data_IF_585622987749
#
_entry.id   IF_585622987749
#
_cell.length_a   1.000
_cell.length_b   1.000
_cell.length_c   1.000
_cell.angle_alpha   90.00
_cell.angle_beta   90.00
_cell.angle_gamma   90.00
#
_symmetry.space_group_name_H-M   'P 1'
#
loop_
_entity.id
_entity.type
_entity.pdbx_description
1 polymer ?
#
# COMPACT_ATOMS: atom_id res chain seq x y z
N UNK A 1 -50.15 55.57 41.52
CA UNK A 1 -50.83 54.45 43.03
C UNK A 1 -50.69 53.26 41.62
N UNK A 2 -49.99 51.87 41.97
CA UNK A 2 -49.49 51.25 41.24
C UNK A 2 -49.02 50.67 39.86
N UNK A 3 -47.51 49.93 39.46
CA UNK A 3 -47.60 48.51 39.94
C UNK A 3 -46.46 47.90 39.45
N UNK A 4 -45.51 47.19 40.51
CA UNK A 4 -44.89 46.18 40.39
C UNK A 4 -44.06 46.04 38.49
N UNK A 5 -41.97 46.02 38.78
CA UNK A 5 -41.63 45.32 38.10
C UNK A 5 -40.98 44.68 38.66
N UNK A 6 -40.81 43.05 37.85
CA UNK A 6 -40.38 41.82 38.43
C UNK A 6 -38.82 41.69 37.97
N UNK A 7 -38.14 41.39 39.20
CA UNK A 7 -36.88 40.84 39.19
C UNK A 7 -36.68 39.63 37.95
N UNK A 8 -35.45 39.69 37.22
CA UNK A 8 -35.69 38.84 36.22
C UNK A 8 -34.23 37.57 36.52
N UNK A 9 -34.75 36.91 36.92
CA UNK A 9 -33.68 36.10 37.40
C UNK A 9 -32.64 34.99 36.03
N UNK A 10 -31.56 35.64 36.04
CA UNK A 10 -31.22 35.37 35.01
C UNK A 10 -30.05 33.75 35.58
N UNK A 11 -30.99 32.57 34.87
CA UNK A 11 -30.13 31.04 34.68
C UNK A 11 -28.86 30.96 34.39
N UNK A 12 -28.14 30.50 34.50
CA UNK A 12 -26.77 30.21 33.62
C UNK A 12 -26.14 29.09 33.15
N UNK A 13 -26.89 28.65 32.15
CA UNK A 13 -26.66 27.73 31.43
C UNK A 13 -24.79 27.29 31.16
N UNK A 14 -24.93 26.65 32.01
CA UNK A 14 -23.60 26.12 31.63
C UNK A 14 -22.69 25.37 30.19
N UNK A 15 -22.27 26.27 29.05
CA UNK A 15 -21.84 25.74 28.26
C UNK A 15 -20.80 24.37 28.24
N UNK A 16 -20.83 23.25 29.22
CA UNK A 16 -19.81 21.82 28.78
C UNK A 16 -19.61 21.63 26.95
N UNK A 17 -18.22 21.85 26.82
CA UNK A 17 -18.01 21.70 25.81
C UNK A 17 -17.48 20.28 25.31
N UNK A 18 -18.27 19.60 24.21
CA UNK A 18 -18.30 18.28 24.00
C UNK A 18 -17.05 18.18 23.08
N UNK A 19 -15.67 17.82 23.20
CA UNK A 19 -14.74 17.92 22.12
C UNK A 19 -14.73 16.91 21.12
N UNK A 20 -15.63 16.63 20.34
CA UNK A 20 -15.52 16.00 19.51
C UNK A 20 -14.92 15.69 18.43
N UNK A 21 -14.14 14.10 18.85
CA UNK A 21 -13.01 13.72 18.66
C UNK A 21 -13.48 12.81 17.22
N UNK A 22 -12.67 13.81 16.26
CA UNK A 22 -13.32 12.78 14.81
C UNK A 22 -12.39 11.72 14.22
N UNK A 23 -13.22 10.34 14.68
CA UNK A 23 -12.56 9.21 14.76
C UNK A 23 -12.84 8.67 13.02
N UNK A 24 -11.65 9.07 12.43
CA UNK A 24 -11.58 7.96 11.38
C UNK A 24 -11.47 6.46 11.23
N UNK A 25 -12.75 5.83 10.42
CA UNK A 25 -13.16 4.56 10.31
C UNK A 25 -12.15 3.71 10.22
N UNK A 26 -10.57 3.72 10.26
CA UNK A 26 -9.88 2.62 9.78
C UNK A 26 -10.21 1.32 10.53
N UNK A 27 -10.98 0.32 9.65
CA UNK A 27 -11.63 -0.58 10.51
C UNK A 27 -10.26 -1.68 9.73
N UNK A 28 -9.38 -2.07 11.00
CA UNK A 28 -8.45 -3.06 11.23
C UNK A 28 -8.83 -4.38 10.46
N UNK A 29 -8.87 -4.66 8.82
CA UNK A 29 -8.46 -6.44 8.81
C UNK A 29 -6.73 -6.35 9.26
N UNK A 30 -7.02 -7.32 10.11
CA UNK A 30 -6.08 -7.76 10.97
C UNK A 30 -5.54 -9.27 9.98
N UNK A 31 -4.36 -8.88 8.55
CA UNK A 31 -4.17 -9.67 7.67
C UNK A 31 -2.53 -10.33 8.85
N UNK A 32 -2.33 -11.17 9.34
CA UNK A 32 -0.88 -12.09 9.33
C UNK A 32 -0.26 -12.09 8.17
N UNK A 33 0.93 -10.83 8.04
CA UNK A 33 1.78 -10.68 6.78
C UNK A 33 2.70 -11.99 7.74
N UNK A 34 2.42 -13.24 6.51
CA UNK A 34 3.63 -14.26 6.99
C UNK A 34 4.53 -14.01 5.72
N UNK A 35 5.61 -13.38 6.41
CA UNK A 35 6.42 -13.08 5.49
C UNK A 35 7.13 -14.47 5.09
N UNK A 36 6.86 -14.95 3.96
CA UNK A 36 7.88 -16.31 3.35
C UNK A 36 9.33 -16.00 2.94
N UNK A 37 10.29 -16.05 4.07
CA UNK A 37 11.42 -16.38 3.78
C UNK A 37 11.97 -17.59 2.95
N UNK A 38 11.83 -17.32 1.56
CA UNK A 38 12.69 -18.90 0.75
C UNK A 38 13.93 -18.47 1.19
N UNK A 39 14.38 -19.18 2.52
CA UNK A 39 15.76 -20.02 2.73
C UNK A 39 16.45 -20.45 1.58
N UNK A 40 16.80 -19.77 0.31
CA UNK A 40 17.31 -20.68 -0.36
C UNK A 40 18.32 -21.89 0.05
N UNK A 41 18.01 -23.12 -0.41
CA UNK A 41 18.73 -23.85 0.03
C UNK A 41 19.28 -24.79 -1.28
N UNK A 42 20.02 -24.39 -2.96
CA UNK A 42 19.63 -24.94 -3.82
C UNK A 42 21.88 -24.29 -3.69
N UNK A 43 22.71 -25.25 -3.62
CA UNK A 43 23.59 -25.49 -4.41
C UNK A 43 24.10 -26.71 -5.25
N UNK A 44 24.67 -26.99 -6.01
CA UNK A 44 25.00 -28.05 -6.63
C UNK A 44 23.53 -28.90 -7.40
N UNK A 45 23.52 -29.39 -9.06
CA UNK A 45 24.18 -30.07 -9.59
C UNK A 45 23.79 -29.47 -10.92
N UNK A 46 24.69 -28.95 -11.76
CA UNK A 46 24.68 -28.46 -13.23
C UNK A 46 25.82 -28.35 -13.64
N UNK A 47 26.62 -30.06 -14.65
CA UNK A 47 27.84 -30.09 -15.44
C UNK A 47 28.54 -31.22 -15.58
N UNK A 48 27.85 -32.23 -16.05
CA UNK A 48 28.96 -33.08 -16.70
C UNK A 48 28.07 -34.33 -17.56
N UNK A 49 28.33 -34.38 -18.90
CA UNK A 49 29.06 -34.20 -20.00
C UNK A 49 29.63 -35.23 -20.34
N UNK A 50 28.70 -36.02 -21.07
CA UNK A 50 29.02 -37.16 -22.20
C UNK A 50 30.05 -36.97 -22.85
N UNK A 51 31.19 -37.77 -22.87
CA UNK A 51 32.06 -38.39 -24.45
C UNK A 51 33.09 -39.31 -23.51
N UNK A 52 33.50 -40.67 -24.15
CA UNK A 52 34.44 -41.51 -24.15
C UNK A 52 35.11 -41.05 -25.37
N UNK A 53 36.90 -41.01 -25.27
CA UNK A 53 37.25 -41.12 -26.14
C UNK A 53 39.08 -41.56 -25.33
N UNK A 54 39.44 -42.37 -26.14
CA UNK A 54 41.20 -42.69 -25.71
C UNK A 54 41.71 -42.17 -26.61
N UNK A 55 43.08 -42.05 -26.46
CA UNK A 55 43.78 -41.89 -26.75
C UNK A 55 45.23 -41.82 -26.18
N UNK A 56 46.40 -42.80 -26.04
CA UNK A 56 48.18 -42.32 -26.28
C UNK A 56 48.63 -41.06 -25.95
N UNK A 57 49.63 -42.04 -24.73
CA UNK A 57 51.27 -41.52 -24.87
C UNK A 57 52.33 -40.62 -24.67
N UNK A 58 52.68 -40.61 -23.52
CA UNK A 58 54.28 -40.06 -23.62
C UNK A 58 54.49 -38.93 -22.54
N UNK A 59 55.60 -39.04 -21.74
CA UNK A 59 56.63 -38.07 -20.98
C UNK A 59 57.99 -38.28 -21.49
N UNK A 60 58.66 -37.69 -20.97
CA UNK A 60 59.21 -37.14 -19.64
C UNK A 60 59.79 -35.02 -19.82
N UNK A 61 60.73 -35.17 -18.74
CA UNK A 61 60.29 -34.69 -17.70
C UNK A 61 61.03 -33.11 -17.84
N UNK A 62 60.88 -32.23 -16.41
CA UNK A 62 61.71 -31.57 -15.66
C UNK A 62 61.89 -29.95 -15.52
N UNK A 63 61.51 -29.18 -14.45
CA UNK A 63 62.69 -29.01 -13.70
C UNK A 63 61.74 -27.64 -12.62
N UNK A 64 62.14 -27.93 -11.38
CA UNK A 64 62.23 -27.36 -10.39
C UNK A 64 62.63 -26.04 -9.91
N UNK A 65 61.59 -24.99 -9.44
CA UNK A 65 62.34 -23.66 -8.83
C UNK A 65 60.96 -22.60 -9.09
N UNK A 66 60.56 -22.32 -7.71
CA UNK A 66 61.35 -21.60 -6.70
C UNK A 66 60.22 -21.61 -5.60
N UNK A 67 60.65 -21.39 -4.61
CA UNK A 67 59.58 -20.73 -3.26
C UNK A 67 59.21 -19.36 -3.37
N UNK A 68 58.28 -18.43 -3.57
CA UNK A 68 57.60 -17.32 -2.96
C UNK A 68 56.56 -17.54 -2.29
N UNK A 69 56.45 -16.69 -1.54
CA UNK A 69 55.24 -16.95 -0.42
C UNK A 69 54.30 -15.24 -0.69
N UNK A 70 53.35 -15.54 -1.40
CA UNK A 70 52.16 -14.65 -2.06
C UNK A 70 51.43 -14.53 -0.79
N UNK A 71 50.67 -13.99 -0.02
CA UNK A 71 49.58 -14.04 0.92
C UNK A 71 48.53 -14.65 0.01
N UNK A 72 47.96 -15.52 0.48
CA UNK A 72 46.28 -15.82 -0.16
C UNK A 72 45.56 -14.24 -0.12
N UNK A 73 45.49 -13.67 -1.24
CA UNK A 73 44.10 -12.45 -1.57
C UNK A 73 43.41 -13.50 -2.13
N UNK A 74 42.20 -13.60 -0.91
CA UNK A 74 41.16 -14.68 -0.98
C UNK A 74 40.51 -13.92 -1.89
N UNK A 75 40.15 -13.99 -2.96
CA UNK A 75 38.98 -13.20 -3.68
C UNK A 75 37.86 -13.25 -3.09
N UNK A 76 37.70 -11.74 -2.88
CA UNK A 76 36.57 -10.58 -2.50
C UNK A 76 35.39 -10.77 -3.58
N UNK A 77 34.53 -12.28 -3.66
CA UNK A 77 33.29 -12.57 -4.45
C UNK A 77 32.42 -11.31 -3.73
N UNK A 78 32.41 -10.69 -4.90
CA UNK A 78 31.40 -9.24 -4.35
C UNK A 78 29.63 -9.87 -4.63
N UNK A 79 28.91 -11.19 -4.58
CA UNK A 79 28.05 -11.67 -5.17
C UNK A 79 27.38 -12.27 -3.88
N UNK A 80 27.68 -12.96 -2.43
CA UNK A 80 27.26 -12.99 -1.23
C UNK A 80 26.47 -12.08 -0.58
N UNK A 81 25.33 -12.51 0.20
CA UNK A 81 25.04 -11.27 0.55
C UNK A 81 25.37 -11.69 2.24
N UNK A 82 25.93 -10.74 2.66
CA UNK A 82 26.29 -10.46 4.02
C UNK A 82 25.83 -11.56 5.06
N UNK A 83 26.42 -12.29 5.49
CA UNK A 83 26.52 -13.35 6.70
C UNK A 83 25.43 -12.65 7.81
N UNK A 84 23.89 -13.03 7.84
CA UNK A 84 22.85 -12.53 8.93
C UNK A 84 24.00 -12.95 10.63
N UNK A 85 24.66 -11.80 10.69
CA UNK A 85 24.96 -12.58 12.45
C UNK A 85 24.07 -12.52 13.23
N UNK A 86 24.10 -13.34 14.52
CA UNK A 86 22.88 -13.97 15.73
C UNK A 86 22.20 -12.78 16.03
N UNK A 87 23.22 -11.39 15.93
CA UNK A 87 22.06 -10.17 16.54
C UNK A 87 21.73 -9.59 15.93
N UNK A 88 21.70 -9.55 14.21
CA UNK A 88 20.50 -9.39 13.58
C UNK A 88 19.46 -10.74 12.92
N UNK A 89 19.24 -11.29 13.34
CA UNK A 89 18.59 -12.49 13.66
C UNK A 89 17.36 -12.03 15.02
N UNK A 90 18.35 -12.07 15.79
CA UNK A 90 17.97 -11.45 17.06
C UNK A 90 16.80 -10.45 17.17
N UNK A 91 17.30 -9.57 16.36
CA UNK A 91 16.82 -8.11 16.55
C UNK A 91 15.15 -7.81 15.17
N UNK A 92 15.65 -9.10 13.88
CA UNK A 92 14.43 -9.29 13.47
C UNK A 92 13.39 -9.73 13.63
N UNK A 93 13.44 -10.78 14.98
CA UNK A 93 12.88 -11.48 15.53
C UNK A 93 11.98 -10.81 16.65
N UNK A 94 12.77 -9.97 16.92
CA UNK A 94 11.58 -9.10 18.39
C UNK A 94 11.13 -8.22 17.61
N UNK A 95 11.37 -7.51 16.26
CA UNK A 95 10.98 -6.77 15.23
C UNK A 95 9.09 -8.08 14.91
N UNK A 96 9.34 -8.65 14.84
CA UNK A 96 8.50 -9.53 14.32
C UNK A 96 6.98 -10.13 15.23
N UNK A 97 7.93 -9.92 16.26
CA UNK A 97 7.48 -10.94 17.34
C UNK A 97 6.36 -9.71 18.65
N UNK A 98 6.34 -8.28 17.77
CA UNK A 98 5.57 -7.31 18.08
C UNK A 98 4.45 -7.31 17.56
N UNK A 99 3.44 -7.49 18.32
CA UNK A 99 2.10 -7.14 18.23
C UNK A 99 1.09 -6.22 16.87
N UNK A 100 0.67 -6.54 15.71
CA UNK A 100 0.18 -5.71 15.32
C UNK A 100 -0.54 -4.55 15.23
N UNK A 101 -0.94 -4.55 16.77
CA UNK A 101 -1.46 -3.31 17.55
C UNK A 101 -0.67 -2.15 17.91
N UNK A 102 0.08 -2.89 18.50
CA UNK A 102 1.72 -2.33 19.02
C UNK A 102 1.89 -1.36 18.03
N UNK A 103 1.60 -0.27 17.40
CA UNK A 103 2.19 0.13 15.79
C UNK A 103 3.30 0.95 16.20
N UNK A 104 3.17 1.65 18.09
CA UNK A 104 4.72 2.39 18.25
C UNK A 104 5.46 1.81 18.30
N UNK A 105 5.91 0.53 19.01
CA UNK A 105 6.88 -0.40 19.00
C UNK A 105 7.25 -1.23 17.83
N UNK A 106 6.50 -1.14 17.26
CA UNK A 106 6.73 -1.96 15.88
C UNK A 106 7.60 -0.65 15.14
N UNK A 107 7.54 0.17 15.04
CA UNK A 107 7.80 1.72 14.20
C UNK A 107 9.61 2.18 15.37
N UNK A 108 9.52 1.87 16.24
CA UNK A 108 10.32 1.88 16.64
C UNK A 108 11.37 0.80 16.55
N UNK A 109 11.22 -0.33 16.66
CA UNK A 109 12.28 -1.48 16.22
C UNK A 109 12.42 -1.50 14.69
N UNK A 110 11.83 -1.78 13.91
CA UNK A 110 11.96 -1.40 12.45
C UNK A 110 12.85 -0.23 11.61
N UNK A 111 12.87 0.55 12.53
CA UNK A 111 13.66 1.99 12.50
C UNK A 111 15.00 1.76 12.99
N UNK A 112 14.99 1.31 14.12
CA UNK A 112 16.30 1.21 14.39
C UNK A 112 16.98 -0.48 13.60
N UNK A 113 16.33 -1.00 13.20
CA UNK A 113 16.44 -2.50 12.76
C UNK A 113 17.54 -2.20 11.42
N UNK A 114 16.34 -0.85 10.57
CA UNK A 114 17.13 -0.43 9.34
C UNK A 114 18.28 0.58 9.27
N UNK A 115 18.33 1.01 10.22
CA UNK A 115 19.43 2.13 10.67
C UNK A 115 20.65 1.16 11.14
N UNK A 116 20.58 -0.34 11.88
CA UNK A 116 21.60 -0.80 12.33
C UNK A 116 22.32 -1.77 10.96
N UNK A 117 20.94 -2.36 10.04
CA UNK A 117 21.67 -3.04 9.84
C UNK A 117 21.17 -2.57 8.06
N UNK A 118 21.83 -1.93 7.41
CA UNK A 118 21.71 -1.09 5.76
C UNK A 118 21.98 -1.91 4.78
N UNK A 119 22.85 -3.66 5.12
CA UNK A 119 22.59 -4.54 4.28
C UNK A 119 21.91 -5.86 4.19
N UNK A 120 20.91 -5.77 5.50
CA UNK A 120 20.25 -6.63 5.91
C UNK A 120 19.36 -7.23 4.76
N UNK A 121 18.89 -8.41 4.75
CA UNK A 121 18.09 -9.29 3.92
C UNK A 121 16.54 -9.24 4.12
N UNK A 122 16.40 -8.62 5.49
CA UNK A 122 15.41 -8.49 5.80
C UNK A 122 14.65 -6.85 5.92
N UNK A 123 15.29 -5.99 5.33
CA UNK A 123 15.21 -4.50 5.17
C UNK A 123 14.01 -5.05 4.18
N UNK A 124 13.48 -5.31 3.31
CA UNK A 124 12.14 -5.10 2.25
C UNK A 124 11.19 -5.45 3.16
N UNK A 125 11.00 -6.95 3.93
CA UNK A 125 9.78 -7.02 4.96
C UNK A 125 9.71 -6.05 6.08
N UNK A 126 10.76 -5.43 6.21
CA UNK A 126 10.75 -3.98 7.99
C UNK A 126 9.96 -3.55 6.79
N UNK A 127 10.42 -2.82 5.28
CA UNK A 127 10.14 -1.63 5.10
C UNK A 127 8.48 -1.59 4.88
N UNK A 128 8.19 -2.70 4.54
CA UNK A 128 6.47 -3.22 4.01
C UNK A 128 5.26 -3.22 5.43
N UNK A 129 6.62 -3.56 6.24
CA UNK A 129 5.52 -3.85 7.57
C UNK A 129 5.75 -1.94 8.00
N UNK A 130 6.58 -1.50 8.24
CA UNK A 130 6.30 -0.09 8.82
C UNK A 130 5.61 0.72 7.77
N UNK A 131 5.04 0.51 6.48
CA UNK A 131 4.46 1.04 5.47
C UNK A 131 3.12 1.41 6.04
N UNK A 132 2.88 -0.06 6.51
CA UNK A 132 1.36 -0.38 6.79
C UNK A 132 1.18 -0.25 8.40
N UNK A 133 2.52 0.08 9.27
CA UNK A 133 2.45 0.75 10.43
C UNK A 133 2.04 1.84 10.39
N UNK A 134 2.65 3.08 8.77
CA UNK A 134 2.60 4.34 9.33
C UNK A 134 1.25 4.60 8.38
N UNK A 135 1.10 3.99 7.73
CA UNK A 135 -0.15 4.43 7.28
C UNK A 135 -1.61 4.50 8.26
N UNK A 136 -1.32 2.89 8.98
CA UNK A 136 -2.04 2.83 10.43
C UNK A 136 -2.27 4.25 11.14
N UNK A 137 -0.95 4.76 11.49
CA UNK A 137 -0.90 5.96 12.48
C UNK A 137 -0.86 7.16 12.03
N UNK A 138 -1.25 7.05 10.52
CA UNK A 138 -1.59 8.69 9.86
C UNK A 138 -0.54 9.38 9.52
N UNK A 139 0.80 8.88 9.84
CA UNK A 139 1.60 9.24 9.36
C UNK A 139 2.27 9.21 7.88
N UNK A 140 1.00 9.70 7.10
CA UNK A 140 1.25 9.67 5.81
C UNK A 140 2.53 9.93 4.87
N UNK A 141 3.56 11.00 5.14
CA UNK A 141 4.78 11.13 4.53
C UNK A 141 6.00 10.34 4.76
N UNK A 142 6.21 9.28 6.32
CA UNK A 142 6.76 8.32 6.40
C UNK A 142 6.61 7.52 5.86
N UNK A 143 4.87 7.02 5.58
CA UNK A 143 4.63 5.75 5.01
C UNK A 143 5.05 5.72 3.40
N UNK A 144 4.82 6.92 2.59
CA UNK A 144 5.32 7.36 1.18
C UNK A 144 7.22 6.92 1.46
N UNK A 145 7.63 7.40 2.50
CA UNK A 145 9.09 7.36 1.84
C UNK A 145 9.65 5.75 2.44
N UNK A 146 8.67 5.29 3.69
CA UNK A 146 9.34 3.51 3.58
C UNK A 146 8.52 2.81 2.66
N UNK A 147 7.75 3.10 1.90
CA UNK A 147 6.94 2.29 1.11
C UNK A 147 7.55 2.51 -0.25
N UNK A 148 8.39 3.92 -0.80
CA UNK A 148 8.98 3.84 -1.52
C UNK A 148 10.55 3.02 -1.71
N UNK A 149 11.17 2.91 -0.40
CA UNK A 149 12.21 1.95 -0.08
C UNK A 149 12.11 0.42 -0.22
N UNK A 150 10.43 0.38 0.20
CA UNK A 150 10.29 -1.27 0.07
C UNK A 150 10.08 -1.64 -1.51
N UNK A 151 9.73 -0.85 -2.33
CA UNK A 151 9.76 -1.07 -3.52
C UNK A 151 10.52 -1.25 -4.23
N UNK A 152 11.67 -0.29 -3.83
CA UNK A 152 13.03 -0.30 -4.33
C UNK A 152 13.78 -1.55 -4.27
N UNK A 153 13.74 -1.81 -3.19
CA UNK A 153 13.90 -3.43 -2.49
C UNK A 153 13.30 -4.32 -3.39
N UNK A 154 12.17 -4.44 -3.48
CA UNK A 154 11.11 -5.78 -3.62
C UNK A 154 9.71 -4.71 -5.08
N UNK A 155 10.29 -4.44 -6.00
CA UNK A 155 9.52 -3.96 -7.21
C UNK A 155 8.21 -4.70 -7.05
N UNK A 156 7.97 -5.79 -6.69
CA UNK A 156 6.46 -6.05 -7.45
C UNK A 156 6.06 -6.52 -5.88
N UNK A 157 6.18 -5.97 -5.23
CA UNK A 157 5.38 -5.69 -3.55
C UNK A 157 3.89 -5.27 -3.81
N UNK A 158 3.32 -5.89 -4.49
CA UNK A 158 1.87 -5.26 -4.98
C UNK A 158 0.88 -4.55 -3.69
N UNK A 159 1.04 -5.24 -2.60
CA UNK A 159 0.46 -4.68 -1.65
C UNK A 159 0.78 -3.07 -0.96
N UNK A 160 2.48 -2.63 -1.40
CA UNK A 160 3.12 -1.71 -1.17
C UNK A 160 2.78 -1.13 -2.31
N UNK A 161 2.83 -1.32 -3.42
CA UNK A 161 2.51 -0.30 -4.51
C UNK A 161 0.71 -0.37 -4.39
N UNK A 162 0.18 -0.80 -3.77
CA UNK A 162 -1.48 -0.49 -3.79
C UNK A 162 -1.88 0.57 -2.81
N UNK A 163 -0.92 0.75 -1.78
CA UNK A 163 -0.81 1.18 -0.64
C UNK A 163 -0.50 2.65 -1.03
N UNK A 164 0.64 2.77 -1.77
CA UNK A 164 0.78 3.62 -2.22
C UNK A 164 0.10 4.54 -3.55
N UNK A 165 -0.18 3.81 -4.22
CA UNK A 165 -0.72 4.22 -5.50
C UNK A 165 -2.14 4.81 -5.06
N UNK A 166 -2.80 4.34 -3.80
CA UNK A 166 -3.91 4.74 -3.14
C UNK A 166 -4.17 5.78 -2.35
N UNK A 167 -2.42 6.12 -1.72
CA UNK A 167 -2.88 7.07 -0.73
C UNK A 167 -1.76 8.28 -1.08
N UNK A 168 -0.65 8.24 -2.08
CA UNK A 168 -0.42 9.42 -3.08
C UNK A 168 -1.25 10.47 -3.26
N UNK A 169 -2.09 9.92 -3.99
CA UNK A 169 -3.13 11.27 -4.78
C UNK A 169 -4.48 11.38 -3.29
N UNK A 170 -4.33 10.63 -2.37
CA UNK A 170 -4.78 11.26 -1.40
C UNK A 170 -4.79 12.77 -0.20
N UNK A 171 -3.12 12.10 -0.48
CA UNK A 171 -2.36 12.87 0.95
C UNK A 171 -2.41 14.58 -0.55
N UNK A 172 -2.54 14.58 -1.25
CA UNK A 172 -2.51 15.99 -1.74
C UNK A 172 -3.00 16.83 -1.70
N UNK A 173 -2.83 18.39 -1.52
CA UNK A 173 -3.26 19.32 -1.17
C UNK A 173 -3.02 20.71 -2.00
N UNK A 174 -3.01 21.52 -1.19
CA UNK A 174 -2.16 22.95 -2.07
C UNK A 174 -1.27 23.16 -1.80
N UNK A 175 -0.14 22.66 -0.88
CA UNK A 175 1.14 22.98 -0.56
C UNK A 175 2.10 21.89 -0.89
N UNK A 176 1.02 20.78 -2.11
CA UNK A 176 2.47 19.38 -2.05
C UNK A 176 3.20 19.63 -3.17
N UNK A 177 4.66 19.70 -3.42
CA UNK A 177 5.35 19.72 -4.08
C UNK A 177 4.91 18.10 -5.39
N UNK A 178 5.31 19.16 -6.50
CA UNK A 178 4.90 18.72 -7.80
C UNK A 178 4.24 17.54 -7.77
N UNK A 179 2.84 17.71 -7.76
CA UNK A 179 1.43 17.19 -8.27
C UNK A 179 0.77 16.27 -9.01
N UNK A 180 1.19 16.57 -9.98
CA UNK A 180 1.83 16.03 -11.59
C UNK A 180 2.68 14.85 -11.54
N UNK A 181 3.58 14.98 -10.67
CA UNK A 181 4.43 13.92 -10.51
C UNK A 181 4.58 12.46 -9.83
N UNK A 182 3.86 13.13 -8.86
CA UNK A 182 3.18 12.68 -7.32
C UNK A 182 2.46 11.66 -8.27
N UNK A 183 0.95 12.15 -8.81
CA UNK A 183 0.37 11.46 -9.51
C UNK A 183 0.38 10.55 -10.31
N UNK A 184 1.91 10.95 -11.38
CA UNK A 184 2.56 10.21 -12.31
C UNK A 184 3.01 8.68 -11.59
N UNK A 185 3.49 8.87 -10.65
CA UNK A 185 3.84 7.65 -9.52
C UNK A 185 2.65 7.07 -8.76
N UNK A 186 1.98 8.02 -8.34
CA UNK A 186 0.50 6.86 -8.07
C UNK A 186 -0.01 5.97 -9.05
N UNK A 187 -0.05 6.50 -10.52
CA UNK A 187 -0.53 5.84 -11.66
C UNK A 187 -0.08 4.96 -11.79
N UNK A 188 1.78 4.61 -12.06
CA UNK A 188 2.14 3.53 -11.96
C UNK A 188 2.49 2.23 -11.16
N UNK A 189 2.48 2.79 -9.95
CA UNK A 189 2.16 2.12 -8.61
C UNK A 189 0.86 1.38 -9.06
N UNK A 190 -0.30 1.82 -9.20
CA UNK A 190 -1.12 1.40 -9.01
C UNK A 190 -1.82 0.46 -10.26
N UNK A 191 -1.12 1.00 -11.72
CA UNK A 191 -1.25 0.01 -12.83
C UNK A 191 0.01 -1.29 -12.41
N UNK A 192 0.67 -1.03 -11.97
CA UNK A 192 1.80 -2.39 -11.79
C UNK A 192 1.25 -3.39 -11.03
N UNK A 193 0.17 -2.71 -9.30
CA UNK A 193 -0.54 -3.54 -8.64
C UNK A 193 -1.47 -4.84 -9.53
N UNK A 194 -2.13 -3.54 -10.29
CA UNK A 194 -3.56 -4.22 -10.56
C UNK A 194 -3.07 -5.53 -11.92
N UNK A 195 -1.47 -4.84 -12.91
CA UNK A 195 -1.42 -5.95 -13.50
C UNK A 195 -0.76 -6.90 -13.01
N UNK A 196 0.15 -7.32 -11.49
CA UNK A 196 0.78 -8.60 -11.25
C UNK A 196 -0.14 -9.17 -10.24
N UNK A 197 -1.40 -8.59 -9.78
CA UNK A 197 -1.89 -9.43 -8.34
C UNK A 197 -2.13 -10.57 -9.16
N UNK A 198 -2.94 -10.54 -10.48
CA UNK A 198 -3.98 -11.64 -10.62
C UNK A 198 -2.90 -12.96 -11.08
N UNK A 199 -1.78 -12.56 -11.31
CA UNK A 199 -0.71 -13.95 -11.77
C UNK A 199 0.18 -14.11 -10.62
N UNK A 200 -0.13 -13.87 -9.06
CA UNK A 200 0.58 -13.93 -7.86
C UNK A 200 0.31 -15.46 -7.70
N UNK A 201 1.58 -16.37 -7.90
CA UNK A 201 1.44 -17.61 -6.89
C UNK A 201 0.75 -17.36 -5.72
N UNK A 202 -0.41 -18.55 -5.15
CA UNK A 202 -0.56 -18.94 -3.82
C UNK A 202 0.70 -19.26 -2.64
N UNK A 203 0.80 -18.79 -1.86
CA UNK A 203 1.75 -18.85 -0.69
C UNK A 203 1.03 -20.67 -0.38
N UNK A 204 1.83 -21.34 -0.02
CA UNK A 204 1.50 -22.58 0.79
C UNK A 204 0.76 -22.94 1.65
N UNK A 205 0.54 -21.71 2.89
CA UNK A 205 0.22 -21.90 3.69
C UNK A 205 -0.82 -20.98 3.81
N UNK A 206 -1.45 -20.42 2.63
CA UNK A 206 -3.00 -19.69 2.87
C UNK A 206 -4.15 -20.59 1.65
N UNK A 207 -5.57 -20.37 2.63
CA UNK A 207 -6.37 -21.30 2.04
C UNK A 207 -6.45 -20.42 0.78
N UNK A 208 -7.82 -20.74 -0.51
CA UNK A 208 -8.08 -20.35 -1.42
C UNK A 208 -8.54 -18.92 -1.10
N UNK A 209 -9.63 -19.24 -0.06
CA UNK A 209 -10.53 -17.97 0.28
C UNK A 209 -9.91 -17.07 0.59
N UNK A 210 -8.69 -17.25 1.39
CA UNK A 210 -7.56 -16.07 2.17
C UNK A 210 -6.74 -15.26 1.25
N UNK A 211 -6.30 -16.14 0.18
CA UNK A 211 -5.61 -15.41 -0.99
C UNK A 211 -6.19 -14.41 -2.03
N UNK A 212 -7.64 -15.12 -2.32
CA UNK A 212 -8.84 -14.41 -3.20
C UNK A 212 -8.99 -13.58 -2.44
N UNK A 213 -9.46 -13.34 -1.11
CA UNK A 213 -9.93 -12.10 -0.34
C UNK A 213 -8.85 -11.28 -0.18
N UNK A 214 -7.38 -11.00 0.04
CA UNK A 214 -5.98 -10.60 -0.30
C UNK A 214 -6.18 -9.78 -1.55
N UNK A 215 -6.16 -10.96 -2.88
CA UNK A 215 -5.94 -10.43 -4.16
C UNK A 215 -7.32 -8.87 -4.21
N UNK A 216 -8.30 -9.50 -3.96
CA UNK A 216 -9.32 -8.57 -4.17
C UNK A 216 -9.33 -7.42 -3.43
N UNK A 217 -8.96 -7.45 -2.28
CA UNK A 217 -8.51 -6.40 -1.20
C UNK A 217 -6.80 -5.31 -1.81
N UNK A 218 -6.02 -6.07 -2.26
CA UNK A 218 -5.47 -5.03 -3.26
C UNK A 218 -5.62 -4.63 -4.43
N UNK A 219 -6.36 -5.76 -5.38
CA UNK A 219 -7.26 -4.70 -6.53
C UNK A 219 -7.73 -3.65 -6.22
N UNK A 220 -8.86 -4.02 -5.29
CA UNK A 220 -9.93 -2.95 -4.95
C UNK A 220 -8.95 -1.01 -4.65
N UNK A 221 -8.15 -1.13 -3.82
CA UNK A 221 -7.30 -0.36 -3.60
C UNK A 221 -6.50 0.15 -4.91
N UNK A 222 -5.72 -0.65 -5.44
CA UNK A 222 -4.79 -0.04 -6.94
C UNK A 222 -6.04 0.51 -7.29
N UNK A 223 -7.12 0.25 -8.21
CA UNK A 223 -8.20 0.76 -8.86
C UNK A 223 -8.89 1.58 -8.18
N UNK A 224 -9.15 2.01 -6.90
CA UNK A 224 -9.39 3.28 -6.02
C UNK A 224 -8.50 4.45 -6.20
N UNK A 225 -7.17 3.68 -6.18
CA UNK A 225 -6.04 4.57 -6.19
C UNK A 225 -6.23 5.22 -8.08
N UNK A 226 -5.90 4.45 -9.05
CA UNK A 226 -5.84 4.71 -9.71
C UNK A 226 -7.08 5.28 -10.67
N UNK A 227 -8.45 5.61 -10.33
CA UNK A 227 -9.76 5.88 -10.03
C UNK A 227 -9.44 7.43 -9.57
N UNK A 228 -8.60 7.49 -8.76
CA UNK A 228 -8.91 8.59 -7.88
C UNK A 228 -7.53 10.03 -8.70
N UNK A 229 -6.88 9.23 -9.52
CA UNK A 229 -5.58 9.72 -10.16
C UNK A 229 -6.29 10.53 -11.66
N UNK A 230 -7.14 9.56 -12.27
CA UNK A 230 -7.79 10.26 -13.18
C UNK A 230 -9.00 11.08 -12.98
N UNK A 231 -9.71 10.91 -11.54
CA UNK A 231 -10.68 12.16 -11.06
C UNK A 231 -9.94 13.15 -10.68
N UNK A 232 -8.67 13.55 -10.02
CA UNK A 232 -7.54 14.51 -9.88
C UNK A 232 -7.14 15.07 -11.24
N UNK A 233 -6.97 14.32 -12.40
CA UNK A 233 -6.89 15.40 -13.36
C UNK A 233 -8.10 15.57 -14.86
N UNK A 234 -8.99 15.33 -13.81
CA UNK A 234 -9.90 16.09 -14.80
C UNK A 234 -10.74 14.28 -16.03
N UNK A 235 -9.85 13.40 -15.55
CA UNK A 235 -10.11 12.67 -16.68
C UNK A 235 -11.70 11.13 -16.27
N UNK A 236 -12.42 11.73 -16.17
CA UNK A 236 -13.39 11.17 -15.59
C UNK A 236 -13.75 10.36 -15.77
N UNK A 237 -14.45 9.76 -17.89
CA UNK A 237 -14.46 8.83 -18.35
C UNK A 237 -13.58 7.74 -18.04
N UNK A 238 -11.99 8.04 -17.69
CA UNK A 238 -10.97 7.13 -17.34
C UNK A 238 -11.58 6.44 -15.98
N UNK A 239 -11.65 7.63 -15.11
CA UNK A 239 -11.72 6.81 -13.76
C UNK A 239 -13.19 6.04 -13.23
N UNK A 240 -13.93 6.14 -14.01
CA UNK A 240 -15.33 5.48 -13.56
C UNK A 240 -15.15 3.22 -13.63
N UNK A 241 -14.82 3.31 -14.81
CA UNK A 241 -14.19 1.69 -15.28
C UNK A 241 -13.33 1.15 -13.80
N UNK A 242 -12.44 1.91 -13.07
CA UNK A 242 -11.14 1.97 -11.82
C UNK A 242 -11.82 2.19 -11.01
N UNK A 243 -12.97 2.78 -10.75
CA UNK A 243 -14.11 3.09 -9.27
C UNK A 243 -15.11 1.83 -9.09
N UNK A 244 -15.29 1.56 -10.31
CA UNK A 244 -16.16 0.57 -10.73
C UNK A 244 -16.10 -0.81 -10.04
N UNK A 245 -14.82 -1.08 -10.67
CA UNK A 245 -13.92 -2.16 -10.19
C UNK A 245 -13.74 -2.41 -8.97
N UNK A 246 -13.18 -1.32 -8.47
CA UNK A 246 -12.19 -1.05 -7.35
C UNK A 246 -13.93 -1.26 -6.24
N UNK A 247 -15.20 -0.45 -6.37
CA UNK A 247 -16.19 -0.85 -5.30
C UNK A 247 -16.89 -2.47 -5.18
N UNK A 248 -16.51 -3.05 -6.75
CA UNK A 248 -17.29 -4.44 -6.98
C UNK A 248 -16.15 -5.50 -6.58
N UNK A 249 -15.13 -5.28 -6.23
CA UNK A 249 -14.26 -6.58 -5.29
C UNK A 249 -13.74 -5.98 -4.17
N UNK A 250 -14.37 -4.57 -3.52
CA UNK A 250 -13.91 -4.27 -2.34
C UNK A 250 -15.17 -5.14 -1.10
N UNK A 251 -15.30 -6.47 0.05
CA UNK A 251 -16.58 -6.49 0.74
C UNK A 251 -16.44 -5.08 1.70
N UNK A 252 -15.85 -4.57 1.97
CA UNK A 252 -16.43 -3.18 2.76
C UNK A 252 -15.65 -2.36 1.97
N UNK A 253 -16.41 -1.51 0.93
CA UNK A 253 -15.97 -0.40 0.09
C UNK A 253 -15.97 0.53 1.20
N UNK A 254 -14.87 1.73 0.76
CA UNK A 254 -14.33 2.89 1.28
C UNK A 254 -15.86 3.96 0.59
N UNK A 255 -16.04 4.74 1.32
CA UNK A 255 -17.28 5.58 1.03
C UNK A 255 -17.16 6.69 -0.02
N UNK A 256 -15.33 6.84 -0.03
CA UNK A 256 -14.82 7.84 -0.71
C UNK A 256 -14.84 7.36 -1.80
N UNK A 257 -14.66 6.00 -2.11
CA UNK A 257 -14.85 5.42 -3.64
C UNK A 257 -16.21 5.82 -4.42
N UNK A 258 -17.44 5.49 -3.91
CA UNK A 258 -18.78 5.71 -3.73
C UNK A 258 -19.05 7.06 -4.45
N UNK A 259 -18.57 7.79 -3.20
CA UNK A 259 -17.84 9.50 -3.92
C UNK A 259 -17.04 9.95 -4.91
N UNK A 260 -16.45 9.23 -5.30
CA UNK A 260 -15.48 9.82 -6.25
C UNK A 260 -16.16 9.17 -7.45
N UNK A 261 -17.03 7.98 -7.27
CA UNK A 261 -17.71 7.21 -8.87
C UNK A 261 -18.88 8.05 -8.96
N UNK A 262 -19.39 8.83 -7.65
CA UNK A 262 -20.72 9.51 -8.36
C UNK A 262 -20.12 11.20 -8.52
N UNK A 263 -19.38 11.65 -8.09
CA UNK A 263 -18.47 12.79 -8.70
C UNK A 263 -18.11 12.59 -10.39
N UNK A 264 -17.61 11.31 -10.50
CA UNK A 264 -17.20 10.97 -11.82
C UNK A 264 -18.06 10.83 -13.10
N UNK A 265 -19.32 9.86 -12.37
CA UNK A 265 -20.44 10.00 -13.74
C UNK A 265 -21.21 11.38 -13.77
N UNK A 266 -21.34 12.20 -12.39
CA UNK A 266 -21.72 13.86 -12.73
C UNK A 266 -21.30 14.54 -13.60
N UNK A 267 -19.75 14.35 -13.55
CA UNK A 267 -18.79 15.28 -14.15
C UNK A 267 -18.33 14.92 -15.94
N UNK A 268 -19.32 13.12 -16.36
CA UNK A 268 -19.39 12.72 -17.22
C UNK A 268 -20.63 12.81 -17.92
N UNK A 269 -21.73 13.81 -16.98
CA UNK A 269 -22.96 13.82 -17.47
C UNK A 269 -23.59 12.42 -17.70
N UNK A 270 -22.91 11.06 -16.73
CA UNK A 270 -23.81 10.13 -16.80
C UNK A 270 -24.72 10.32 -15.17
N UNK A 271 -25.83 11.25 -15.01
CA UNK A 271 -26.59 11.68 -13.87
C UNK A 271 -27.25 10.28 -12.88
N UNK A 272 -27.61 9.59 -13.64
CA UNK A 272 -28.51 8.37 -13.07
C UNK A 272 -27.32 7.47 -12.17
N UNK A 273 -26.25 7.47 -12.89
CA UNK A 273 -25.37 6.37 -12.39
C UNK A 273 -24.55 7.45 -11.21
N UNK A 274 -24.35 8.40 -11.10
CA UNK A 274 -23.99 9.36 -10.26
C UNK A 274 -25.04 9.56 -9.30
N UNK A 275 -26.09 9.55 -9.10
CA UNK A 275 -26.96 9.73 -8.08
C UNK A 275 -27.35 8.41 -7.27
N UNK A 276 -27.20 7.26 -7.81
CA UNK A 276 -26.86 5.39 -7.45
C UNK A 276 -25.71 5.79 -6.74
N UNK A 277 -24.21 6.21 -7.56
CA UNK A 277 -23.32 6.41 -6.52
C UNK A 277 -23.25 6.80 -5.26
N UNK A 278 -23.57 8.28 -5.56
CA UNK A 278 -23.76 8.99 -4.39
C UNK A 278 -25.06 8.62 -3.41
N UNK A 279 -26.06 8.01 -3.46
CA UNK A 279 -26.76 7.26 -2.96
C UNK A 279 -26.07 6.03 -2.11
N UNK A 280 -25.36 5.38 -2.74
CA UNK A 280 -24.38 4.54 -1.74
C UNK A 280 -23.79 5.13 -0.79
N UNK A 281 -23.33 5.59 -1.12
CA UNK A 281 -22.42 6.97 -0.18
C UNK A 281 -23.09 6.98 0.83
N UNK A 282 -24.58 8.15 0.53
CA UNK A 282 -25.06 8.52 1.59
C UNK A 282 -25.66 7.30 2.79
N UNK A 283 -25.55 6.09 2.36
CA UNK A 283 -25.88 5.18 2.64
C UNK A 283 -25.07 4.40 3.88
N UNK A 284 -24.10 4.59 4.07
CA UNK A 284 -22.62 4.07 4.54
C UNK A 284 -22.83 5.21 5.70
N UNK A 285 -22.62 4.68 7.07
CA UNK A 285 -21.81 5.20 8.25
C UNK A 285 -20.72 5.88 8.03
N UNK A 286 -20.44 7.05 7.87
CA UNK A 286 -19.33 7.94 7.17
C UNK A 286 -19.91 9.38 8.05
N UNK A 287 -18.71 10.38 7.66
CA UNK A 287 -18.61 11.76 7.53
C UNK A 287 -18.88 11.94 6.24
N UNK A 288 -19.12 11.22 5.26
CA UNK A 288 -19.14 11.57 3.59
C UNK A 288 -20.72 11.71 3.70
N UNK A 289 -22.02 11.38 4.65
CA UNK A 289 -22.72 10.85 4.32
C UNK A 289 -24.08 11.65 4.42
N UNK A 290 -23.94 12.69 4.89
CA UNK A 290 -24.32 14.57 4.27
C UNK A 290 -24.19 14.80 3.16
N UNK A 291 -22.86 14.67 2.90
CA UNK A 291 -22.35 15.17 1.56
C UNK A 291 -22.85 14.52 0.51
N UNK A 292 -23.07 13.60 0.50
CA UNK A 292 -23.23 12.50 -0.60
C UNK A 292 -25.03 12.41 -0.60
N UNK A 293 -25.58 12.81 0.27
CA UNK A 293 -26.94 13.41 0.31
C UNK A 293 -26.93 14.12 -0.11
N UNK A 294 -26.28 15.46 0.08
CA UNK A 294 -26.79 16.68 -1.31
C UNK A 294 -26.40 16.57 -2.78
N UNK A 295 -25.42 15.70 -2.97
CA UNK A 295 -24.46 15.53 -4.11
C UNK A 295 -25.53 14.62 -4.57
N UNK A 296 -26.28 13.52 -4.18
CA UNK A 296 -27.56 12.70 -5.01
C UNK A 296 -28.31 13.49 -5.27
N UNK A 297 -28.83 14.87 -4.49
CA UNK A 297 -30.05 15.66 -4.89
C UNK A 297 -29.49 16.42 -6.18
N UNK A 298 -27.90 16.76 -5.87
CA UNK A 298 -28.11 17.61 -7.29
C UNK A 298 -27.81 16.90 -8.96
N UNK A 299 -27.12 15.83 -8.51
CA UNK A 299 -27.36 14.78 -9.35
C UNK A 299 -28.83 14.38 -10.60
N UNK A 300 -29.36 14.52 -9.11
CA UNK A 300 -30.81 14.14 -10.08
C UNK A 300 -31.57 16.03 -10.32
N UNK A 301 -30.96 17.01 -9.81
CA UNK A 301 -31.96 18.37 -10.23
C UNK A 301 -30.91 18.45 -11.95
N UNK A 302 -29.72 17.76 -11.90
CA UNK A 302 -29.42 17.93 -13.28
C UNK A 302 -29.55 17.17 -14.53
N UNK A 303 -30.08 15.64 -14.16
CA UNK A 303 -30.68 14.74 -15.18
C UNK A 303 -32.29 15.09 -15.58
N UNK A 304 -32.81 16.08 -14.47
CA UNK A 304 -34.00 16.47 -14.79
C UNK A 304 -33.92 17.33 -15.77
N UNK A 305 -32.60 18.47 -16.34
CA UNK A 305 -32.17 19.69 -17.26
C UNK A 305 -31.69 19.31 -17.75
N UNK A 306 -30.76 18.08 -18.22
CA UNK A 306 -29.48 17.97 -19.16
C UNK A 306 -30.12 16.64 -19.52
N UNK A 307 -29.60 16.14 -21.05
CA UNK A 307 -29.42 15.34 -21.65
C UNK A 307 -28.36 14.11 -20.71
N UNK A 308 -28.56 12.97 -20.48
CA UNK A 308 -27.59 12.56 -20.50
C UNK A 308 -26.46 11.49 -21.35
N UNK A 309 -24.92 11.64 -21.04
CA UNK A 309 -24.34 11.19 -22.20
C UNK A 309 -24.48 9.51 -22.24
N UNK A 310 -24.09 9.93 -23.57
CA UNK A 310 -23.87 8.22 -23.62
C UNK A 310 -22.94 7.38 -23.20
N UNK A 311 -22.83 6.23 -22.55
CA UNK A 311 -21.86 5.35 -22.26
C UNK A 311 -20.95 4.85 -22.83
#
# INVERSE_FOLDING_TARGET
>A
MGSSSKAGRRTKVGRKGMKRKCMICLQAAALAVLSLSIAGTAAAKYGQGSQSGQGGQSQPPAKQSDKSKTPDATPLTLDAPAPVNAEEDAAYKAFQDVPPTDLNKRIELGEAFNQKYPQSRYRPVVFSTLTMAYLQSGQVQKMIETGEKAIELTPNDVTTLAILGQTIPRALNATSADPAKQLEKAETYSKKAIEITPALPKPPNLTDEAFDKAKNQTLASAHSGLGLVYVRRGKFAEAIPELEQSVKLDPSPDPVNFYLLGMANQKASHFDDAVTAFSKCAGMQSSLQGTCKTMAEEAKKLGATQLSAPK
#
